data_IF_881726885085
#
_entry.id   IF_881726885085
#
_cell.length_a   1.000
_cell.length_b   1.000
_cell.length_c   1.000
_cell.angle_alpha   90.00
_cell.angle_beta   90.00
_cell.angle_gamma   90.00
#
_symmetry.space_group_name_H-M   'P 1'
#
loop_
_entity.id
_entity.type
_entity.pdbx_description
1 polymer ?
#
# COMPACT_ATOMS: atom_id res chain seq x y z
N UNK A 1 50.90 47.56 4.79
CA UNK A 1 49.17 47.31 4.80
C UNK A 1 48.83 45.92 4.21
N UNK A 2 48.72 45.53 5.02
CA UNK A 2 48.13 43.80 5.24
C UNK A 2 46.51 43.94 4.92
N UNK A 3 46.34 43.12 4.14
CA UNK A 3 44.93 43.00 2.99
C UNK A 3 44.06 41.88 4.34
N UNK A 4 43.43 42.06 4.89
CA UNK A 4 42.74 41.17 5.43
C UNK A 4 42.03 40.00 4.68
N UNK A 5 42.32 38.62 4.75
CA UNK A 5 41.74 37.45 3.91
C UNK A 5 39.93 37.60 4.32
N UNK A 6 38.90 37.69 3.97
CA UNK A 6 37.62 37.33 3.61
C UNK A 6 37.56 35.88 4.04
N UNK A 7 37.62 35.06 4.74
CA UNK A 7 36.93 33.87 5.36
C UNK A 7 35.86 33.85 4.59
N UNK A 8 35.10 33.63 3.85
CA UNK A 8 33.82 32.89 3.50
C UNK A 8 33.20 31.52 4.54
N UNK A 9 32.21 32.60 5.59
CA UNK A 9 31.18 31.11 6.25
C UNK A 9 30.76 30.59 5.38
N UNK A 10 31.20 29.49 5.58
CA UNK A 10 30.55 27.80 4.85
C UNK A 10 28.87 28.64 5.48
N UNK A 11 27.71 28.28 4.74
CA UNK A 11 26.43 28.27 4.78
C UNK A 11 26.10 26.79 5.53
N UNK A 12 25.43 27.54 7.03
CA UNK A 12 25.29 26.73 8.12
C UNK A 12 23.80 25.06 7.75
N UNK A 13 23.92 25.09 6.28
CA UNK A 13 23.37 24.32 5.58
C UNK A 13 23.41 23.11 5.27
N UNK A 14 25.03 23.18 5.38
CA UNK A 14 25.93 21.93 4.64
C UNK A 14 25.92 20.53 5.18
N UNK A 15 25.51 20.39 6.59
CA UNK A 15 25.31 19.36 7.04
C UNK A 15 24.08 18.79 7.30
N UNK A 16 22.88 18.86 6.92
CA UNK A 16 21.24 18.89 6.33
C UNK A 16 21.03 17.81 5.45
N UNK A 17 21.80 17.60 4.66
CA UNK A 17 21.61 16.76 3.14
C UNK A 17 21.44 15.30 2.87
N UNK A 18 22.49 14.76 4.40
CA UNK A 18 21.95 13.45 4.97
C UNK A 18 20.43 12.89 5.78
N UNK A 19 20.38 13.94 6.58
CA UNK A 19 19.40 13.92 7.19
C UNK A 19 18.25 14.19 6.95
N UNK A 20 17.97 14.94 5.79
CA UNK A 20 16.80 14.96 4.82
C UNK A 20 15.95 14.38 4.10
N UNK A 21 16.40 13.06 3.90
CA UNK A 21 15.52 11.44 3.37
C UNK A 21 15.10 11.13 4.39
N UNK A 22 15.79 11.43 6.01
CA UNK A 22 14.81 10.43 6.82
C UNK A 22 13.65 11.22 6.85
N UNK A 23 12.49 10.67 7.27
CA UNK A 23 11.33 11.23 7.98
C UNK A 23 11.70 12.31 8.98
N UNK A 24 11.11 13.41 9.39
CA UNK A 24 11.02 14.16 10.28
C UNK A 24 10.68 13.38 11.74
N UNK A 25 11.51 13.63 12.67
CA UNK A 25 11.30 13.12 14.09
C UNK A 25 9.77 13.31 14.47
N UNK A 26 8.53 14.01 14.12
CA UNK A 26 7.58 14.83 14.94
C UNK A 26 6.93 14.09 13.65
N UNK A 27 6.93 14.30 12.60
CA UNK A 27 6.24 13.12 11.45
C UNK A 27 6.61 11.99 12.26
N UNK A 28 7.28 10.99 12.10
CA UNK A 28 7.69 9.41 12.51
C UNK A 28 6.53 9.33 14.12
N UNK A 29 6.34 10.34 15.32
CA UNK A 29 6.15 10.35 16.38
C UNK A 29 4.14 10.73 15.85
N UNK A 30 3.58 11.20 14.74
CA UNK A 30 2.45 11.79 14.49
C UNK A 30 2.17 10.40 14.39
N UNK A 31 2.69 9.90 13.29
CA UNK A 31 2.42 8.30 12.62
C UNK A 31 2.18 7.32 13.24
N UNK A 32 3.36 6.84 14.65
CA UNK A 32 2.93 6.26 15.55
C UNK A 32 1.85 6.36 16.28
N UNK A 33 1.34 7.63 16.50
CA UNK A 33 -0.09 8.04 17.21
C UNK A 33 -1.33 7.73 16.04
N UNK A 34 -1.28 8.29 15.33
CA UNK A 34 -2.18 7.93 14.10
C UNK A 34 -2.32 6.87 13.54
N UNK A 35 -1.88 5.80 13.79
CA UNK A 35 -1.77 4.55 13.66
C UNK A 35 -2.54 3.41 14.75
N UNK A 36 -2.22 4.00 16.31
CA UNK A 36 -3.00 3.89 16.89
C UNK A 36 -4.31 3.56 17.12
N UNK A 37 -5.02 5.02 16.60
CA UNK A 37 -6.46 5.08 15.85
C UNK A 37 -6.77 4.10 15.12
N UNK A 38 -5.85 4.06 14.29
CA UNK A 38 -6.29 3.62 12.83
C UNK A 38 -6.32 1.70 12.99
N UNK A 39 -5.48 1.66 14.36
CA UNK A 39 -6.03 -0.16 14.89
C UNK A 39 -6.54 -0.42 15.71
N UNK A 40 -7.57 0.89 16.20
CA UNK A 40 -8.99 0.56 17.28
C UNK A 40 -9.82 0.51 16.26
N UNK A 41 -9.93 1.58 15.30
CA UNK A 41 -10.93 1.61 13.75
C UNK A 41 -10.88 0.22 13.23
N UNK A 42 -9.93 -0.46 13.06
CA UNK A 42 -9.73 -1.83 12.54
C UNK A 42 -10.43 -3.02 13.17
N UNK A 43 -10.13 -2.69 14.34
CA UNK A 43 -10.84 -4.03 15.65
C UNK A 43 -12.11 -3.29 15.53
N UNK A 44 -12.71 -2.45 15.48
CA UNK A 44 -14.04 -2.25 15.90
C UNK A 44 -15.26 -2.66 14.30
N UNK A 45 -14.21 -2.83 13.14
CA UNK A 45 -14.85 -3.42 12.01
C UNK A 45 -13.71 -4.73 11.86
N UNK A 46 -13.86 -5.50 13.08
CA UNK A 46 -13.73 -7.10 13.00
C UNK A 46 -12.16 -7.70 11.94
N UNK A 47 -11.50 -6.51 12.23
CA UNK A 47 -10.24 -6.23 11.22
C UNK A 47 -9.19 -6.12 12.09
N UNK A 48 -7.89 -7.35 12.07
CA UNK A 48 -6.52 -6.71 12.58
C UNK A 48 -5.31 -6.07 12.61
N UNK A 49 -4.91 -4.88 13.03
CA UNK A 49 -4.31 -3.96 12.61
C UNK A 49 -3.09 -3.93 13.89
N UNK A 50 -1.60 -3.83 12.53
CA UNK A 50 -0.94 -3.67 13.50
C UNK A 50 0.09 -2.40 12.76
N UNK A 51 0.91 -2.55 13.75
CA UNK A 51 2.11 -0.82 13.54
C UNK A 51 3.74 -1.85 13.21
N UNK A 52 4.69 -0.99 12.62
CA UNK A 52 5.59 -1.33 12.53
C UNK A 52 6.63 -0.39 12.17
N UNK A 53 7.44 0.11 12.60
CA UNK A 53 8.05 1.48 13.06
C UNK A 53 8.77 1.68 11.40
N UNK A 54 9.44 0.03 10.98
CA UNK A 54 10.26 0.15 9.80
C UNK A 54 10.15 -0.84 8.89
N UNK A 55 10.22 -1.15 7.69
CA UNK A 55 9.98 -1.82 6.58
C UNK A 55 11.02 -3.30 6.86
N UNK A 56 11.81 -3.43 7.71
CA UNK A 56 12.14 -4.50 8.10
C UNK A 56 11.03 -4.95 9.10
N UNK A 57 10.59 -4.59 10.01
CA UNK A 57 9.61 -4.66 11.03
C UNK A 57 8.18 -5.21 10.47
N UNK A 58 7.91 -4.64 9.29
CA UNK A 58 6.63 -4.99 8.56
C UNK A 58 6.77 -6.10 8.01
N UNK A 59 8.01 -6.48 7.63
CA UNK A 59 8.55 -7.85 6.64
C UNK A 59 8.34 -8.92 7.82
N UNK A 60 8.28 -8.55 8.81
CA UNK A 60 9.43 -9.62 10.08
C UNK A 60 7.33 -10.12 10.59
N UNK A 61 6.13 -8.92 10.90
CA UNK A 61 5.20 -8.97 10.84
C UNK A 61 4.48 -9.59 10.34
N UNK A 62 4.66 -9.59 8.51
CA UNK A 62 4.30 -10.07 7.71
C UNK A 62 4.05 -11.53 7.19
N UNK A 63 5.38 -12.31 7.72
CA UNK A 63 5.96 -13.60 7.79
C UNK A 63 5.06 -14.59 8.80
N UNK A 64 4.86 -13.69 10.21
CA UNK A 64 4.03 -14.33 11.44
C UNK A 64 3.05 -14.43 11.00
N UNK A 65 2.36 -13.58 10.27
CA UNK A 65 0.72 -13.50 10.02
C UNK A 65 0.47 -14.58 9.04
N UNK A 66 1.41 -14.59 8.27
CA UNK A 66 1.50 -15.94 7.01
C UNK A 66 2.16 -17.33 7.21
N UNK A 67 1.51 -18.13 7.47
CA UNK A 67 2.39 -19.99 8.16
C UNK A 67 3.08 -20.30 6.64
N UNK A 68 3.92 -20.95 7.12
CA UNK A 68 4.61 -21.75 6.14
C UNK A 68 3.91 -22.63 5.71
N UNK A 69 4.29 -22.87 4.39
CA UNK A 69 3.41 -24.03 3.36
C UNK A 69 2.27 -23.66 2.86
N UNK A 70 1.75 -22.26 3.07
CA UNK A 70 0.77 -21.41 2.36
C UNK A 70 0.95 -21.52 0.81
N UNK A 71 -0.36 -21.53 0.07
CA UNK A 71 -0.42 -21.15 -1.01
C UNK A 71 -0.56 -19.34 -1.05
N UNK A 72 0.23 -18.58 -1.71
CA UNK A 72 0.50 -16.56 -1.59
C UNK A 72 0.22 -16.45 -3.21
N UNK A 73 -0.97 -15.26 -3.00
CA UNK A 73 -1.06 -14.89 -4.50
C UNK A 73 -0.51 -13.30 -4.31
N UNK A 74 -0.68 -12.23 -5.48
CA UNK A 74 -0.80 -10.98 -5.09
C UNK A 74 -1.43 -9.94 -6.31
N UNK A 75 -1.85 -9.30 -6.35
CA UNK A 75 -2.13 -8.23 -7.25
C UNK A 75 -0.84 -7.56 -7.09
N UNK A 76 -1.31 -5.98 -8.10
CA UNK A 76 0.30 -5.20 -8.39
C UNK A 76 0.57 -4.46 -6.79
N UNK A 77 0.98 -5.20 -5.79
CA UNK A 77 1.47 -4.50 -4.49
C UNK A 77 2.58 -4.02 -4.58
N UNK A 78 2.66 -2.64 -4.87
CA UNK A 78 4.11 -2.35 -4.81
C UNK A 78 4.56 -2.19 -3.15
N UNK A 79 4.03 -1.91 -2.45
CA UNK A 79 4.35 -1.76 -0.65
C UNK A 79 4.56 -3.21 -0.21
N UNK A 80 3.99 -4.10 -0.96
CA UNK A 80 4.88 -5.59 -0.23
C UNK A 80 5.87 -5.75 -1.16
N UNK A 81 6.27 -5.05 -2.39
CA UNK A 81 7.56 -5.48 -3.32
C UNK A 81 8.74 -4.45 -2.17
N UNK A 82 7.86 -3.26 -2.16
CA UNK A 82 9.22 -2.56 -1.56
C UNK A 82 9.70 -2.64 0.16
N UNK A 83 9.12 -3.76 0.97
CA UNK A 83 9.38 -4.51 2.59
C UNK A 83 10.14 -5.67 2.12
N UNK A 84 10.50 -6.01 0.89
CA UNK A 84 11.02 -7.27 0.57
C UNK A 84 10.00 -8.25 0.92
N UNK A 85 9.11 -8.75 0.70
CA UNK A 85 8.10 -9.54 1.06
C UNK A 85 8.06 -10.32 0.12
N UNK A 86 7.20 -10.06 -1.16
CA UNK A 86 7.62 -11.22 -2.29
C UNK A 86 8.85 -11.46 -2.72
N UNK A 87 9.83 -11.41 -2.66
CA UNK A 87 10.94 -11.98 -2.15
C UNK A 87 11.16 -12.99 -1.25
N UNK A 88 10.68 -12.56 -0.02
CA UNK A 88 10.54 -13.54 1.06
C UNK A 88 10.23 -14.88 0.78
N UNK A 89 8.61 -14.67 0.13
CA UNK A 89 7.68 -15.48 -0.17
C UNK A 89 8.02 -16.39 -1.29
N UNK A 90 9.15 -15.70 -1.81
CA UNK A 90 8.91 -16.69 -3.27
C UNK A 90 10.26 -17.58 -3.50
N UNK A 91 11.28 -16.80 -1.99
CA UNK A 91 12.62 -17.96 -1.72
C UNK A 91 12.16 -18.59 -0.79
N UNK A 92 10.99 -18.30 0.44
CA UNK A 92 11.06 -19.04 1.23
C UNK A 92 10.05 -20.41 1.32
N UNK A 93 9.26 -21.12 2.27
CA UNK A 93 9.08 -22.20 2.48
C UNK A 93 7.13 -21.89 2.25
N UNK A 94 7.03 -21.23 0.85
CA UNK A 94 5.90 -20.96 0.85
C UNK A 94 5.25 -20.91 -1.06
N UNK A 95 4.08 -21.85 -1.26
CA UNK A 95 3.96 -21.67 -2.82
C UNK A 95 2.98 -20.67 -3.26
N UNK A 96 4.08 -20.13 -4.08
CA UNK A 96 3.97 -18.58 -4.31
C UNK A 96 3.26 -18.67 -5.59
N UNK A 97 2.36 -18.05 -6.19
CA UNK A 97 1.34 -18.03 -7.39
C UNK A 97 1.43 -16.78 -7.96
N UNK A 98 2.41 -17.18 -8.90
CA UNK A 98 2.90 -15.63 -9.52
C UNK A 98 2.05 -15.82 -10.95
N UNK A 99 1.30 -14.90 -11.03
CA UNK A 99 0.53 -14.87 -12.26
C UNK A 99 1.06 -14.16 -13.46
N UNK A 100 2.20 -14.00 -13.34
CA UNK A 100 3.28 -14.00 -14.27
C UNK A 100 3.79 -15.71 -15.06
N UNK A 101 3.68 -16.29 -14.24
CA UNK A 101 3.81 -17.82 -14.95
C UNK A 101 3.02 -18.57 -15.49
N UNK A 102 1.71 -18.24 -15.72
CA UNK A 102 0.57 -18.77 -16.30
C UNK A 102 0.52 -17.71 -18.19
N UNK A 103 0.44 -18.63 -18.89
CA UNK A 103 -0.33 -18.34 -20.29
C UNK A 103 -2.10 -17.86 -19.87
N UNK A 104 -2.69 -17.97 -19.72
CA UNK A 104 -3.82 -18.03 -19.29
C UNK A 104 -4.14 -16.79 -18.14
N UNK A 105 -4.86 -15.22 -18.08
CA UNK A 105 -4.70 -14.53 -17.13
C UNK A 105 -5.82 -14.91 -16.03
N UNK A 106 -6.51 -16.11 -16.90
CA UNK A 106 -8.26 -16.14 -16.04
C UNK A 106 -7.63 -17.25 -15.27
N UNK A 107 -6.86 -18.17 -15.39
CA UNK A 107 -6.25 -19.61 -15.20
C UNK A 107 -5.57 -19.09 -13.63
N UNK A 108 -4.85 -18.03 -14.25
CA UNK A 108 -4.14 -17.61 -12.64
C UNK A 108 -5.05 -16.57 -11.99
N UNK A 109 -5.97 -16.20 -12.21
CA UNK A 109 -7.17 -15.48 -11.37
C UNK A 109 -8.12 -16.65 -10.58
N UNK A 110 -8.23 -17.47 -11.24
CA UNK A 110 -9.04 -19.00 -10.37
C UNK A 110 -8.26 -19.39 -9.32
N UNK A 111 -7.34 -19.82 -9.68
CA UNK A 111 -6.30 -20.67 -9.08
C UNK A 111 -6.13 -19.59 -7.59
N UNK A 112 -5.60 -18.31 -7.66
CA UNK A 112 -5.47 -17.39 -6.93
C UNK A 112 -7.06 -17.35 -5.98
N UNK A 113 -7.86 -17.44 -6.39
CA UNK A 113 -9.27 -17.59 -5.90
C UNK A 113 -8.88 -18.73 -4.31
N UNK A 114 -8.53 -19.50 -4.88
CA UNK A 114 -8.15 -20.82 -3.88
C UNK A 114 -6.78 -20.59 -2.44
N UNK A 115 -6.34 -19.62 -2.98
CA UNK A 115 -4.78 -19.41 -2.43
C UNK A 115 -5.56 -19.27 -0.78
N UNK A 116 -4.08 -19.33 0.05
CA UNK A 116 -4.93 -19.35 1.47
C UNK A 116 -4.26 -17.76 1.62
N UNK A 117 -3.58 -17.16 1.28
CA UNK A 117 -2.93 -15.75 1.29
C UNK A 117 -2.95 -14.58 0.50
N UNK A 118 -3.68 -13.44 0.26
CA UNK A 118 -3.55 -12.65 -0.64
C UNK A 118 -3.12 -11.90 -0.22
N UNK A 119 -1.87 -10.95 -1.08
CA UNK A 119 -1.17 -9.60 -0.15
C UNK A 119 -1.27 -8.65 -1.18
N UNK A 120 -1.88 -7.60 -0.40
CA UNK A 120 -2.70 -6.24 -0.81
C UNK A 120 -2.39 -5.06 -0.50
N UNK A 121 -2.45 -3.82 -0.73
CA UNK A 121 -2.38 -2.58 -0.49
C UNK A 121 -3.35 -1.74 -0.35
N UNK A 122 -3.28 -0.77 0.60
CA UNK A 122 -4.76 0.17 -0.24
C UNK A 122 -4.04 1.20 -1.04
N UNK A 123 -5.39 1.85 -1.94
CA UNK A 123 -5.45 3.08 -2.47
C UNK A 123 -5.24 4.57 -1.51
N UNK A 124 -6.02 3.92 -0.42
CA UNK A 124 -6.24 5.08 0.47
C UNK A 124 -6.44 4.57 1.59
N UNK A 125 -6.69 4.80 2.89
CA UNK A 125 -7.78 4.39 3.84
C UNK A 125 -8.00 5.30 4.73
N UNK A 126 -8.80 5.47 5.81
CA UNK A 126 -9.83 6.21 6.73
C UNK A 126 -8.97 6.15 7.99
N UNK A 127 -9.10 7.06 8.77
CA UNK A 127 -8.46 6.49 10.13
C UNK A 127 -9.43 5.72 10.78
N UNK A 128 -10.73 5.27 10.94
CA UNK A 128 -11.56 5.05 11.55
C UNK A 128 -11.46 3.72 10.68
N UNK A 129 -10.78 3.25 9.58
CA UNK A 129 -10.15 1.72 9.80
C UNK A 129 -11.09 1.39 8.30
N UNK A 130 -11.60 2.29 7.48
CA UNK A 130 -12.04 1.75 6.13
C UNK A 130 -10.91 1.99 5.42
N UNK A 131 -11.24 0.80 4.59
CA UNK A 131 -10.22 0.35 3.84
C UNK A 131 -10.53 0.69 2.01
N UNK A 132 -9.50 1.88 0.81
CA UNK A 132 -10.81 1.44 -0.05
C UNK A 132 -9.27 1.64 -1.43
N UNK A 133 -9.87 0.49 -2.00
CA UNK A 133 -9.15 0.19 -3.58
C UNK A 133 -10.13 0.38 -4.82
N UNK A 134 -9.49 0.95 -5.56
CA UNK A 134 -9.89 1.56 -7.29
C UNK A 134 -9.18 0.10 -8.42
N UNK A 135 -9.99 -0.08 -8.99
CA UNK A 135 -9.28 -1.19 -9.71
C UNK A 135 -9.99 -1.13 -10.78
N UNK A 136 -9.12 -1.61 -12.11
CA UNK A 136 -9.86 -1.56 -13.54
C UNK A 136 -10.44 -2.80 -13.80
N UNK A 137 -9.80 -3.85 -13.32
CA UNK A 137 -10.53 -5.29 -13.85
C UNK A 137 -11.33 -6.45 -13.04
N UNK A 138 -11.01 -5.68 -12.10
CA UNK A 138 -11.85 -6.49 -10.54
C UNK A 138 -11.26 -7.53 -10.21
N UNK A 139 -9.56 -7.65 -10.61
CA UNK A 139 -9.14 -8.81 -10.13
C UNK A 139 -8.79 -8.73 -8.71
N UNK A 140 -8.20 -7.67 -8.39
CA UNK A 140 -7.80 -7.61 -6.70
C UNK A 140 -8.77 -7.47 -5.82
N UNK A 141 -9.96 -6.59 -6.36
CA UNK A 141 -10.76 -5.86 -5.42
C UNK A 141 -11.63 -7.35 -5.58
N UNK A 142 -11.98 -8.06 -6.11
CA UNK A 142 -12.91 -9.57 -5.98
C UNK A 142 -11.91 -10.74 -5.51
N UNK A 143 -10.81 -10.46 -5.10
CA UNK A 143 -9.96 -11.24 -4.03
C UNK A 143 -10.02 -10.78 -2.60
N UNK A 144 -10.06 -9.02 -2.64
CA UNK A 144 -9.94 -8.34 -1.09
C UNK A 144 -11.25 -9.32 -0.80
N UNK A 145 -12.77 -9.01 -1.48
CA UNK A 145 -14.17 -8.95 -1.58
C UNK A 145 -14.34 -10.35 -0.93
N UNK A 146 -13.92 -11.25 -1.98
CA UNK A 146 -14.38 -12.86 -1.52
C UNK A 146 -13.22 -13.78 -1.66
N UNK A 147 -12.28 -13.60 -2.60
CA UNK A 147 -11.22 -14.44 -2.55
C UNK A 147 -10.52 -15.44 -1.28
N UNK A 148 -9.21 -14.93 -1.21
CA UNK A 148 -8.15 -16.25 -0.37
C UNK A 148 -8.96 -15.71 1.08
N UNK A 149 -8.48 -16.90 2.02
CA UNK A 149 -8.85 -17.29 3.26
C UNK A 149 -8.60 -16.01 4.08
N UNK A 150 -7.49 -15.36 3.51
CA UNK A 150 -6.36 -14.28 4.98
C UNK A 150 -6.02 -13.43 3.85
N UNK A 151 -6.14 -11.92 3.82
CA UNK A 151 -5.88 -10.63 3.01
C UNK A 151 -4.59 -9.99 4.00
N UNK A 152 -3.70 -9.84 3.29
CA UNK A 152 -2.89 -9.18 4.16
C UNK A 152 -2.37 -8.16 3.57
N UNK A 153 -2.68 -7.05 4.01
CA UNK A 153 -2.65 -5.18 3.58
C UNK A 153 -1.51 -5.31 3.89
N UNK A 154 -0.33 -4.15 2.91
CA UNK A 154 0.53 -3.82 4.08
C UNK A 154 0.33 -1.95 3.53
N UNK A 155 0.53 -1.13 3.92
CA UNK A 155 -0.28 -0.30 3.88
C UNK A 155 1.08 1.47 4.67
N UNK A 156 1.46 1.91 3.76
CA UNK A 156 2.33 2.81 4.81
C UNK A 156 1.47 4.02 4.78
N UNK A 157 1.95 5.09 6.17
CA UNK A 157 1.30 6.30 6.83
C UNK A 157 1.00 7.22 5.51
N UNK A 158 1.69 7.00 4.46
CA UNK A 158 0.97 7.95 3.51
C UNK A 158 -0.14 8.24 2.81
N UNK A 159 -0.58 6.73 3.17
CA UNK A 159 -1.94 6.38 2.32
C UNK A 159 -3.66 6.65 3.82
N UNK A 160 -2.95 7.19 5.06
CA UNK A 160 -4.07 7.27 5.80
C UNK A 160 -4.58 9.07 5.41
N UNK A 161 -6.45 8.73 5.82
CA UNK A 161 -6.85 10.05 5.39
C UNK A 161 -7.79 10.51 6.78
N UNK A 162 -8.30 11.25 6.81
CA UNK A 162 -8.99 11.71 8.54
C UNK A 162 -10.82 11.15 7.89
N UNK A 163 -10.91 11.01 7.11
CA UNK A 163 -12.53 10.18 6.65
C UNK A 163 -12.21 9.44 5.62
N UNK A 164 -13.42 8.67 5.64
CA UNK A 164 -13.95 8.04 4.06
C UNK A 164 -13.39 8.72 2.78
N UNK A 165 -14.37 9.84 3.02
CA UNK A 165 -14.15 10.52 2.25
C UNK A 165 -13.16 11.20 1.49
N UNK A 166 -12.08 12.03 2.28
CA UNK A 166 -10.87 12.25 2.41
C UNK A 166 -10.09 11.09 1.56
N UNK A 167 -10.37 9.48 2.38
CA UNK A 167 -9.59 8.26 1.37
C UNK A 167 -10.05 7.86 0.08
N UNK A 168 -11.60 8.46 -0.19
CA UNK A 168 -12.11 8.10 -1.23
C UNK A 168 -11.15 9.46 -2.46
N UNK A 169 -11.25 10.35 -2.04
CA UNK A 169 -10.49 11.76 -2.69
C UNK A 169 -9.23 11.09 -3.18
N UNK A 170 -8.30 10.90 -1.90
CA UNK A 170 -6.49 10.65 -2.15
C UNK A 170 -6.70 9.38 -3.28
N UNK A 171 -7.58 8.22 -3.42
CA UNK A 171 -7.53 7.41 -3.75
C UNK A 171 -7.39 7.53 -5.54
N UNK A 172 -8.64 8.31 -5.32
CA UNK A 172 -8.89 8.92 -7.51
C UNK A 172 -8.28 10.02 -7.23
N UNK A 173 -7.49 10.93 -6.62
CA UNK A 173 -6.39 12.41 -6.94
C UNK A 173 -4.73 12.07 -7.17
N UNK A 174 -4.62 11.49 -6.01
CA UNK A 174 -3.44 10.42 -6.20
C UNK A 174 -2.80 9.37 -6.78
N UNK A 175 -3.31 8.21 -5.70
CA UNK A 175 -3.27 7.02 -6.10
C UNK A 175 -3.61 6.55 -7.29
N UNK A 176 -4.56 6.91 -7.83
CA UNK A 176 -5.61 6.51 -9.58
C UNK A 176 -4.39 7.18 -10.35
N UNK A 177 -3.96 8.56 -10.50
CA UNK A 177 -3.43 9.05 -11.77
C UNK A 177 -1.48 8.51 -11.41
N UNK A 178 -1.29 8.46 -10.22
CA UNK A 178 0.23 7.95 -9.92
C UNK A 178 0.36 6.32 -10.73
N UNK A 179 -0.57 5.73 -10.59
CA UNK A 179 -0.36 4.52 -10.82
C UNK A 179 -0.92 4.35 -12.54
N UNK A 180 -1.62 5.31 -13.22
CA UNK A 180 -1.48 5.19 -14.54
C UNK A 180 -0.49 5.44 -15.47
N UNK A 181 0.63 6.23 -14.15
CA UNK A 181 1.99 6.20 -15.02
C UNK A 181 2.90 5.42 -15.32
N UNK A 182 1.95 4.06 -14.83
CA UNK A 182 2.87 2.97 -15.28
C UNK A 182 2.48 2.35 -16.43
N UNK A 183 1.51 2.64 -17.13
CA UNK A 183 0.87 2.16 -18.04
C UNK A 183 0.99 3.57 -19.37
N UNK A 184 0.82 2.55 -20.69
CA UNK A 184 1.01 3.20 -22.14
C UNK A 184 -0.89 3.39 -22.50
N UNK A 185 -1.80 4.69 -21.22
CA UNK A 185 -2.95 4.79 -21.40
C UNK A 185 -3.55 6.11 -22.03
N UNK A 186 -4.18 6.17 -22.83
CA UNK A 186 -4.93 7.65 -23.20
C UNK A 186 -6.18 8.56 -22.20
N UNK A 187 -5.73 7.89 -21.02
CA UNK A 187 -6.57 8.40 -20.12
C UNK A 187 -6.25 9.96 -19.26
N UNK A 188 -6.84 10.97 -19.19
CA UNK A 188 -6.67 12.33 -18.91
C UNK A 188 -5.10 12.39 -17.93
N UNK A 189 -5.59 11.52 -17.01
CA UNK A 189 -4.65 11.54 -15.76
C UNK A 189 -3.48 11.40 -16.26
N UNK A 190 -3.02 10.07 -17.35
CA UNK A 190 -1.62 9.99 -17.49
C UNK A 190 -0.87 10.90 -18.54
N UNK A 191 -1.77 12.15 -18.92
CA UNK A 191 -1.02 13.15 -19.96
C UNK A 191 -0.74 14.60 -19.10
N UNK A 192 -1.60 14.44 -17.70
CA UNK A 192 -1.90 15.47 -17.12
C UNK A 192 -1.70 15.80 -15.03
N UNK A 193 -1.39 14.38 -15.04
CA UNK A 193 -1.12 14.12 -13.61
C UNK A 193 -2.34 13.77 -12.54
N UNK A 194 -3.60 14.56 -12.92
CA UNK A 194 -5.05 14.90 -12.47
C UNK A 194 -6.03 13.86 -13.11
N UNK A 195 -6.90 13.59 -11.83
CA UNK A 195 -7.87 13.25 -12.08
C UNK A 195 -8.90 14.26 -12.66
N UNK A 196 -9.63 13.59 -13.77
CA UNK A 196 -10.51 13.94 -14.41
C UNK A 196 -11.65 13.37 -14.49
N UNK A 197 -12.13 12.56 -13.84
CA UNK A 197 -13.60 11.62 -13.51
C UNK A 197 -13.97 11.34 -14.87
N UNK A 198 -13.00 10.76 -15.60
CA UNK A 198 -13.10 10.17 -16.84
C UNK A 198 -13.68 8.54 -17.22
N UNK A 199 -14.28 8.56 -18.68
CA UNK A 199 -14.93 7.50 -18.84
C UNK A 199 -14.27 7.20 -19.91
N UNK A 200 -13.07 7.18 -20.32
CA UNK A 200 -12.17 6.36 -21.45
C UNK A 200 -12.07 4.99 -21.13
N UNK A 201 -11.74 4.41 -22.28
CA UNK A 201 -11.47 3.03 -22.37
C UNK A 201 -10.72 2.52 -21.98
N UNK A 202 -9.61 3.17 -21.59
CA UNK A 202 -8.75 2.70 -21.17
C UNK A 202 -8.79 3.06 -19.50
N UNK A 203 -9.69 2.84 -18.60
CA UNK A 203 -9.75 3.48 -17.63
C UNK A 203 -9.12 2.56 -16.84
N UNK A 204 -8.78 2.74 -15.81
CA UNK A 204 -8.04 1.95 -14.41
C UNK A 204 -9.08 2.05 -13.45
N UNK A 205 -10.15 2.59 -13.38
CA UNK A 205 -10.79 3.17 -12.60
C UNK A 205 -12.54 2.67 -12.92
N UNK A 206 -12.26 1.53 -13.06
CA UNK A 206 -13.79 0.68 -13.48
C UNK A 206 -14.71 0.24 -11.91
N UNK A 207 -14.13 -0.33 -10.66
CA UNK A 207 -14.76 -0.51 -9.68
C UNK A 207 -14.01 0.38 -8.42
N UNK A 208 -14.98 0.48 -7.63
CA UNK A 208 -14.59 0.89 -6.40
C UNK A 208 -15.07 0.08 -4.89
N UNK A 209 -14.64 -0.12 -4.31
CA UNK A 209 -14.52 -1.58 -3.26
C UNK A 209 -14.03 -0.47 -1.87
N UNK A 210 -15.20 -0.38 -1.14
CA UNK A 210 -14.79 0.15 -0.08
C UNK A 210 -14.95 -1.15 1.26
N UNK A 211 -13.88 -1.32 1.64
CA UNK A 211 -14.01 -2.71 2.78
C UNK A 211 -14.23 -1.96 3.88
N UNK A 212 -15.50 -1.85 4.12
CA UNK A 212 -15.83 -1.38 5.80
C UNK A 212 -15.97 -2.20 6.82
N UNK A 213 -16.31 -3.33 6.90
CA UNK A 213 -16.16 -4.50 8.19
C UNK A 213 -16.06 -5.89 7.48
N UNK A 214 -15.19 -6.55 8.40
CA UNK A 214 -15.11 -7.83 7.52
C UNK A 214 -16.07 -8.68 8.59
N UNK A 215 -16.61 -9.50 7.89
CA UNK A 215 -17.88 -10.61 8.55
C UNK A 215 -17.12 -11.73 9.26
N UNK A 216 -15.45 -12.08 8.39
CA UNK A 216 -14.75 -13.34 8.86
C UNK A 216 -14.04 -12.76 9.85
N UNK A 217 -13.82 -12.94 10.80
CA UNK A 217 -12.48 -12.65 12.11
C UNK A 217 -11.34 -13.54 11.53
N UNK A 218 -10.28 -12.42 11.44
CA UNK A 218 -8.87 -13.17 11.18
C UNK A 218 -8.80 -13.46 10.00
N UNK A 219 -9.81 -13.06 8.89
CA UNK A 219 -9.49 -12.81 7.58
C UNK A 219 -8.56 -11.79 7.23
N UNK A 220 -8.88 -10.63 7.61
CA UNK A 220 -8.42 -8.95 6.67
C UNK A 220 -7.32 -8.42 8.06
N UNK A 221 -5.80 -8.84 7.57
CA UNK A 221 -4.87 -8.17 8.47
C UNK A 221 -4.55 -6.93 7.88
N UNK A 222 -3.65 -5.86 8.62
CA UNK A 222 -3.21 -4.55 7.98
C UNK A 222 -2.23 -4.35 8.98
N UNK A 223 -0.79 -4.28 8.45
CA UNK A 223 -0.26 -3.44 8.85
C UNK A 223 0.19 -2.45 8.44
N UNK A 224 0.69 -1.36 9.55
CA UNK A 224 0.59 0.51 9.09
C UNK A 224 2.48 0.25 8.94
N UNK A 225 2.83 0.71 8.25
CA UNK A 225 4.20 0.72 8.50
C UNK A 225 4.31 2.21 8.01
N UNK A 226 5.05 2.99 9.14
CA UNK A 226 5.21 4.01 9.10
C UNK A 226 6.57 4.61 8.44
N UNK A 227 6.12 4.54 7.39
CA UNK A 227 6.89 5.05 6.27
C UNK A 227 6.14 5.52 4.36
N UNK A 228 6.79 5.67 3.63
CA UNK A 228 5.65 5.91 2.26
C UNK A 228 5.69 5.15 1.55
N UNK A 229 4.96 4.56 1.34
CA UNK A 229 5.31 3.12 0.45
C UNK A 229 3.70 3.00 -0.53
N UNK A 230 4.29 2.43 -1.47
CA UNK A 230 3.30 2.36 -2.96
C UNK A 230 2.73 3.92 -3.31
N UNK A 231 1.72 3.92 -3.74
CA UNK A 231 0.92 4.49 -4.36
C UNK A 231 -0.33 5.67 -3.77
#
# INVERSE_FOLDING_TARGET
MALGGNEAAEPAYAGQREEDLMMDKNMLKRNELLAQKVIKGLKSRNMTGYYAATKEEALAQALEIIPEGSSVTMGGCMSAIEIGLVDAIAKGPYDFLDRHAYDDPREALLEGYGADVFLASANAMSEDGEIVNIDGNANRVSYIAQGPRKVVFIVGMNKICDDLDGAMKRARSVAAPTNAQRFDLSTPCSKTGACANCKSIDTICCQFLITRFSRHEGRIHVILVNDNLGF
#
